data_IF_039810037551
#
_entry.id   IF_039810037551
#
_cell.length_a   1.000
_cell.length_b   1.000
_cell.length_c   1.000
_cell.angle_alpha   90.00
_cell.angle_beta   90.00
_cell.angle_gamma   90.00
#
_symmetry.space_group_name_H-M   'P 1'
#
loop_
_entity.id
_entity.type
_entity.pdbx_description
1 polymer ?
#
# COMPACT_ATOMS: atom_id res chain seq x y z
N UNK A 1 7.43 -22.93 -1.45
CA UNK A 1 6.97 -21.53 -1.10
C UNK A 1 8.01 -20.70 -2.51
N UNK A 2 7.27 -19.60 -2.61
CA UNK A 2 7.98 -18.58 -3.78
C UNK A 2 9.41 -17.87 -3.38
N UNK A 3 10.53 -17.70 -3.58
CA UNK A 3 11.35 -16.86 -3.39
C UNK A 3 11.18 -15.58 -2.94
N UNK A 4 9.93 -14.75 -3.71
CA UNK A 4 9.69 -13.48 -3.29
C UNK A 4 8.38 -13.48 -3.14
N UNK A 5 7.28 -14.20 -1.94
CA UNK A 5 6.51 -14.17 -1.70
C UNK A 5 5.91 -12.49 -1.13
N UNK A 6 5.88 -12.06 -1.18
CA UNK A 6 5.70 -10.40 -0.59
C UNK A 6 5.46 -9.49 -2.15
N UNK A 7 6.14 -10.13 -2.89
CA UNK A 7 5.93 -9.69 -4.65
C UNK A 7 4.78 -10.53 -4.98
N UNK A 8 4.67 -11.86 -4.89
CA UNK A 8 3.60 -12.29 -5.13
C UNK A 8 2.15 -12.12 -4.64
N UNK A 9 2.64 -11.84 -3.10
CA UNK A 9 0.85 -11.24 -2.75
C UNK A 9 0.90 -9.77 -3.57
N UNK A 10 1.78 -8.72 -3.41
CA UNK A 10 1.29 -7.61 -4.05
C UNK A 10 0.67 -7.91 -5.65
N UNK A 11 1.52 -8.81 -6.29
CA UNK A 11 0.98 -8.92 -7.87
C UNK A 11 -0.40 -9.64 -8.15
N UNK A 12 -1.10 -10.18 -6.77
CA UNK A 12 -2.15 -10.48 -6.65
C UNK A 12 -3.27 -10.15 -6.27
N UNK A 13 -2.79 -9.29 -5.38
CA UNK A 13 -3.83 -8.10 -4.60
C UNK A 13 -3.87 -6.66 -5.76
N UNK A 14 -3.27 -6.33 -6.49
CA UNK A 14 -2.69 -5.13 -7.66
C UNK A 14 -3.90 -4.84 -8.37
N UNK A 15 -5.07 -5.70 -8.56
CA UNK A 15 -6.50 -5.10 -9.16
C UNK A 15 -7.27 -4.58 -8.32
N UNK A 16 -7.20 -5.17 -7.04
CA UNK A 16 -8.39 -4.61 -6.36
C UNK A 16 -7.05 -3.10 -4.97
N UNK A 17 -5.77 -3.23 -5.56
CA UNK A 17 -5.28 -1.80 -4.56
C UNK A 17 -5.12 -0.99 -5.93
N UNK A 18 -5.55 -0.83 -6.97
CA UNK A 18 -5.76 -0.22 -7.74
C UNK A 18 -6.72 0.70 -7.85
N UNK A 19 -7.80 -0.27 -7.52
CA UNK A 19 -9.48 -0.15 -7.48
C UNK A 19 -9.70 1.24 -5.94
N UNK A 20 -8.74 0.65 -5.07
CA UNK A 20 -9.09 1.35 -3.65
C UNK A 20 -7.96 2.72 -4.02
N UNK A 21 -7.24 2.66 -4.48
CA UNK A 21 -6.35 3.69 -4.78
C UNK A 21 -7.10 4.92 -5.79
N UNK A 22 -8.01 4.28 -6.98
CA UNK A 22 -9.09 5.41 -7.41
C UNK A 22 -9.97 5.73 -7.02
N UNK A 23 -10.29 5.26 -5.69
CA UNK A 23 -11.38 5.49 -4.76
C UNK A 23 -11.09 6.61 -4.57
N UNK A 24 -9.66 6.18 -3.43
CA UNK A 24 -9.41 7.11 -2.74
C UNK A 24 -9.09 8.45 -3.44
N UNK A 25 -8.65 8.42 -4.53
CA UNK A 25 -8.31 9.82 -5.35
C UNK A 25 -9.43 10.31 -6.04
N UNK A 26 -10.63 9.75 -6.42
CA UNK A 26 -12.06 10.42 -7.04
C UNK A 26 -12.56 11.37 -5.43
N UNK A 27 -12.83 10.31 -3.85
CA UNK A 27 -12.88 11.02 -3.29
C UNK A 27 -12.47 12.33 -2.34
N UNK A 28 -11.05 11.94 -2.88
CA UNK A 28 -10.49 13.13 -2.54
C UNK A 28 -10.70 14.49 -3.58
N UNK A 29 -10.77 14.40 -4.66
CA UNK A 29 -11.44 15.04 -5.92
C UNK A 29 -12.73 15.48 -5.31
N UNK A 30 -13.73 14.99 -4.55
CA UNK A 30 -14.70 15.64 -4.16
C UNK A 30 -14.87 16.37 -2.57
N UNK A 31 -13.41 16.64 -2.50
CA UNK A 31 -13.46 17.02 -1.14
C UNK A 31 -13.94 16.23 0.30
N UNK A 32 -13.88 14.74 -0.03
CA UNK A 32 -14.02 13.85 1.48
C UNK A 32 -12.88 13.81 1.82
N UNK A 33 -12.82 13.68 3.08
CA UNK A 33 -11.33 13.24 3.36
C UNK A 33 -11.31 11.97 4.81
N UNK A 34 -10.53 10.95 4.82
CA UNK A 34 -10.64 10.23 6.00
C UNK A 34 -10.22 11.25 6.80
N UNK A 35 -10.66 10.83 8.08
CA UNK A 35 -10.44 11.69 9.51
C UNK A 35 -10.90 10.97 11.12
N UNK A 36 -10.32 11.19 11.72
CA UNK A 36 -10.28 10.81 13.03
C UNK A 36 -11.58 11.76 14.02
N UNK A 37 -12.35 11.00 14.91
CA UNK A 37 -12.95 11.79 16.31
C UNK A 37 -11.98 12.40 17.06
N UNK A 38 -11.35 13.53 17.29
CA UNK A 38 -11.34 13.98 18.39
C UNK A 38 -11.78 15.29 19.78
N UNK A 39 -13.16 14.25 20.37
CA UNK A 39 -14.05 15.09 20.87
C UNK A 39 -15.20 15.10 20.00
N UNK A 40 -15.53 16.41 19.71
CA UNK A 40 -16.63 16.69 18.59
C UNK A 40 -15.80 17.62 17.47
N UNK A 41 -14.70 17.35 17.64
CA UNK A 41 -14.01 18.14 16.16
C UNK A 41 -13.46 16.50 15.02
N UNK A 42 -13.84 16.52 14.06
CA UNK A 42 -13.00 15.74 13.14
C UNK A 42 -11.69 16.10 12.73
N UNK A 43 -10.42 15.71 12.91
CA UNK A 43 -9.18 15.93 12.42
C UNK A 43 -9.12 15.09 10.97
N UNK A 44 -8.48 15.24 9.70
CA UNK A 44 -8.17 14.58 8.50
C UNK A 44 -6.68 13.21 9.37
N UNK A 45 -6.95 12.43 9.41
CA UNK A 45 -6.40 11.17 9.77
C UNK A 45 -4.72 11.57 9.27
N UNK A 46 -4.33 11.82 8.50
CA UNK A 46 -3.20 12.05 8.09
C UNK A 46 -1.99 10.90 8.02
N UNK A 47 -3.23 9.81 7.64
CA UNK A 47 -2.09 8.36 6.97
C UNK A 47 -2.03 8.74 5.70
N UNK A 48 -0.71 7.58 5.38
CA UNK A 48 -0.36 7.72 3.97
C UNK A 48 -1.28 6.41 3.05
N UNK A 49 -1.80 6.66 2.00
CA UNK A 49 -2.33 5.70 1.05
C UNK A 49 -1.71 4.36 0.70
N UNK A 50 -0.60 4.32 0.66
CA UNK A 50 0.11 3.00 0.56
C UNK A 50 0.57 2.74 2.13
N UNK A 51 0.59 3.10 2.90
CA UNK A 51 0.51 2.64 4.52
C UNK A 51 -0.74 1.79 4.51
N UNK A 52 -2.22 2.86 4.14
CA UNK A 52 -3.10 1.87 4.63
C UNK A 52 -3.55 0.86 3.70
N UNK A 53 -3.19 1.22 2.16
CA UNK A 53 -3.51 -0.32 1.21
C UNK A 53 -2.46 -1.27 2.15
N UNK A 54 -1.13 -1.18 1.89
CA UNK A 54 -0.26 -1.99 3.01
C UNK A 54 -0.97 -2.73 4.18
N UNK A 55 -1.47 -2.17 4.93
CA UNK A 55 -1.96 -2.77 5.99
C UNK A 55 -3.33 -3.41 5.44
N UNK A 56 -4.54 -2.96 5.28
CA UNK A 56 -5.59 -3.50 4.80
C UNK A 56 -5.61 -5.15 4.32
N UNK A 57 -4.27 -5.08 3.12
CA UNK A 57 -3.52 -6.07 2.73
C UNK A 57 -2.62 -7.07 2.97
N UNK A 58 -2.66 -6.57 4.19
CA UNK A 58 -1.28 -7.53 4.93
C UNK A 58 0.60 -7.69 4.20
N UNK A 59 0.62 -6.29 3.50
CA UNK A 59 1.86 -6.25 2.96
C UNK A 59 2.78 -6.03 3.58
N UNK A 60 4.06 -6.56 4.13
CA UNK A 60 4.82 -6.45 4.67
C UNK A 60 5.61 -5.61 3.58
N UNK A 61 6.18 -3.79 3.63
CA UNK A 61 6.33 -2.97 3.15
C UNK A 61 7.76 -3.35 3.09
N UNK A 62 8.13 -3.82 4.51
CA UNK A 62 10.28 -3.70 4.45
C UNK A 62 10.56 -4.41 4.17
N UNK A 63 9.86 -6.31 3.94
CA UNK A 63 10.06 -7.75 3.81
C UNK A 63 10.08 -7.19 1.82
N UNK A 64 9.22 -6.60 1.30
CA UNK A 64 9.00 -6.10 -0.06
C UNK A 64 10.33 -5.28 -0.41
N UNK A 65 10.65 -4.61 -0.12
CA UNK A 65 11.62 -3.92 0.01
C UNK A 65 12.99 -4.47 -0.26
N UNK A 66 12.70 -5.68 0.64
CA UNK A 66 14.24 -6.58 0.96
C UNK A 66 14.55 -7.18 -0.23
N UNK A 67 12.95 -7.89 -0.53
CA UNK A 67 12.50 -8.68 -1.83
C UNK A 67 13.44 -8.16 -3.12
N UNK A 68 13.04 -6.71 -2.63
CA UNK A 68 13.50 -5.84 -4.35
C UNK A 68 14.77 -6.13 -4.11
N UNK A 69 15.71 -5.89 -3.29
CA UNK A 69 16.67 -5.74 -3.47
C UNK A 69 17.47 -6.22 -3.83
N UNK A 70 17.61 -7.71 -2.77
CA UNK A 70 17.85 -9.32 -3.54
C UNK A 70 17.62 -9.48 -5.12
N UNK A 71 16.40 -8.98 -5.69
CA UNK A 71 15.98 -8.96 -7.04
C UNK A 71 17.17 -8.19 -7.85
N UNK A 72 16.98 -7.07 -7.53
CA UNK A 72 18.73 -6.35 -8.38
C UNK A 72 19.75 -6.81 -8.31
N UNK A 73 19.78 -7.19 -7.31
CA UNK A 73 21.34 -8.30 -6.90
C UNK A 73 21.67 -9.18 -7.58
N UNK A 74 20.95 -9.91 -7.94
CA UNK A 74 20.95 -11.14 -8.79
C UNK A 74 21.01 -10.36 -10.42
N UNK A 75 19.99 -9.39 -10.75
CA UNK A 75 20.42 -9.18 -12.49
C UNK A 75 21.66 -8.61 -12.09
N UNK A 76 22.29 -8.08 -10.95
CA UNK A 76 23.89 -7.78 -11.19
C UNK A 76 25.00 -8.72 -11.39
N UNK A 77 24.41 -9.58 -10.94
CA UNK A 77 25.76 -10.64 -10.86
C UNK A 77 25.48 -11.23 -12.44
N UNK A 78 24.87 -11.13 -13.34
CA UNK A 78 24.31 -12.03 -14.45
C UNK A 78 25.13 -11.09 -15.34
#
# INVERSE_FOLDING_TARGET
MSEYPEHERLRRIQPLSQAIYDFLEWSSEKGYILGEWIGDTLFPAGIDRREMIAEFFEIDLKKLEEEKRDMLSNLLKD
#
